data_IF_557720983516
#
_entry.id   IF_557720983516
#
_cell.length_a   1.000
_cell.length_b   1.000
_cell.length_c   1.000
_cell.angle_alpha   90.00
_cell.angle_beta   90.00
_cell.angle_gamma   90.00
#
_symmetry.space_group_name_H-M   'P 1'
#
loop_
_entity.id
_entity.type
_entity.pdbx_description
1 polymer ?
#
# COMPACT_ATOMS: atom_id res chain seq x y z
N UNK A 1 5.40 -23.89 13.91
CA UNK A 1 4.13 -23.49 13.07
C UNK A 1 3.83 -22.69 12.55
N UNK A 2 2.74 -22.50 11.62
CA UNK A 2 2.22 -21.42 10.63
C UNK A 2 1.29 -21.02 11.84
N UNK A 3 0.91 -20.08 11.47
CA UNK A 3 0.19 -18.75 12.67
C UNK A 3 -1.06 -19.95 12.31
N UNK A 4 -2.60 -20.12 12.97
CA UNK A 4 -3.67 -20.61 12.24
C UNK A 4 -4.68 -19.36 11.46
N UNK A 5 -4.94 -19.56 10.43
CA UNK A 5 -5.20 -18.31 9.37
C UNK A 5 -6.59 -17.53 10.22
N UNK A 6 -6.68 -16.24 10.42
CA UNK A 6 -7.44 -15.18 11.05
C UNK A 6 -8.91 -15.39 10.15
N UNK A 7 -10.22 -15.63 11.37
CA UNK A 7 -11.55 -15.71 11.16
C UNK A 7 -11.72 -14.53 11.33
N UNK A 8 -13.82 -13.99 10.41
CA UNK A 8 -14.88 -13.51 10.25
C UNK A 8 -14.61 -13.53 11.86
N UNK A 9 -14.60 -13.99 13.00
CA UNK A 9 -14.62 -13.35 14.45
C UNK A 9 -13.65 -12.76 15.09
N UNK A 10 -12.47 -13.15 14.17
CA UNK A 10 -11.20 -11.61 14.83
C UNK A 10 -11.09 -10.45 14.23
N UNK A 11 -11.88 -10.43 12.66
CA UNK A 11 -11.85 -9.28 12.55
C UNK A 11 -12.98 -8.61 12.98
N UNK A 12 -14.46 -9.25 13.77
CA UNK A 12 -15.50 -8.62 14.52
C UNK A 12 -14.63 -8.03 15.72
N UNK A 13 -13.78 -9.09 16.45
CA UNK A 13 -13.42 -8.54 17.67
C UNK A 13 -12.26 -7.03 17.23
N UNK A 14 -11.97 -7.19 16.48
CA UNK A 14 -10.56 -6.20 15.87
C UNK A 14 -11.78 -4.90 15.49
N UNK A 15 -12.64 -4.78 15.12
CA UNK A 15 -13.93 -3.86 15.04
C UNK A 15 -14.39 -3.55 16.30
N UNK A 16 -14.94 -4.05 17.29
CA UNK A 16 -15.01 -3.63 18.28
C UNK A 16 -13.58 -2.65 19.21
N UNK A 17 -12.36 -3.27 19.31
CA UNK A 17 -11.79 -2.79 20.03
C UNK A 17 -11.33 -1.44 19.37
N UNK A 18 -11.59 -1.27 18.11
CA UNK A 18 -11.09 -0.23 17.98
C UNK A 18 -12.82 1.00 17.71
N UNK A 19 -13.72 0.30 17.33
CA UNK A 19 -14.73 1.01 18.28
C UNK A 19 -14.74 1.57 19.03
N UNK A 20 -14.43 0.93 20.33
CA UNK A 20 -14.14 1.92 21.34
C UNK A 20 -12.80 2.48 21.57
N UNK A 21 -12.00 2.53 20.89
CA UNK A 21 -10.62 3.26 21.15
C UNK A 21 -11.16 4.43 20.36
N UNK A 22 -11.37 4.71 19.14
CA UNK A 22 -11.69 5.75 18.30
C UNK A 22 -13.49 6.46 17.99
N UNK A 23 -14.03 6.01 18.18
CA UNK A 23 -15.49 6.35 18.33
C UNK A 23 -15.68 6.82 19.82
N UNK A 24 -15.86 5.78 20.44
CA UNK A 24 -16.32 6.04 22.33
C UNK A 24 -14.75 7.20 22.62
N UNK A 25 -13.79 6.77 22.48
CA UNK A 25 -12.54 7.45 23.10
C UNK A 25 -12.31 8.91 22.92
N UNK A 26 -12.72 9.06 21.60
CA UNK A 26 -12.53 10.70 20.82
C UNK A 26 -13.70 11.46 21.17
N UNK A 27 -15.16 10.67 21.10
CA UNK A 27 -16.54 11.51 21.43
C UNK A 27 -16.45 11.64 22.92
N UNK A 28 -15.67 10.98 23.60
CA UNK A 28 -15.50 11.39 25.24
C UNK A 28 -14.86 12.57 25.12
N UNK A 29 -13.51 12.38 24.83
CA UNK A 29 -12.67 13.35 24.87
C UNK A 29 -12.97 14.85 24.02
N UNK A 30 -13.42 14.85 22.93
CA UNK A 30 -14.42 15.92 22.33
C UNK A 30 -15.50 16.99 23.43
N UNK A 31 -16.35 15.63 24.17
CA UNK A 31 -17.01 16.22 24.87
C UNK A 31 -16.65 16.81 25.96
N UNK A 32 -15.32 16.20 26.44
CA UNK A 32 -15.05 17.13 28.12
C UNK A 32 -14.09 18.29 27.67
N UNK A 33 -13.75 18.35 26.63
CA UNK A 33 -13.01 19.53 26.10
C UNK A 33 -13.74 20.65 25.73
N UNK A 34 -15.17 20.53 25.09
CA UNK A 34 -16.08 21.19 24.78
C UNK A 34 -16.96 21.55 26.24
N UNK A 35 -17.04 20.76 27.05
CA UNK A 35 -17.67 20.73 28.61
C UNK A 35 -16.62 22.01 29.29
N UNK A 36 -15.09 21.28 29.17
CA UNK A 36 -14.49 22.18 29.82
C UNK A 36 -14.38 24.21 29.28
N UNK A 37 -14.69 23.97 28.22
CA UNK A 37 -14.55 25.62 27.71
C UNK A 37 -15.99 25.78 28.32
N UNK A 38 -16.93 25.14 28.15
CA UNK A 38 -18.62 25.88 28.54
C UNK A 38 -17.99 26.22 30.07
N UNK A 39 -17.91 25.33 31.01
CA UNK A 39 -17.45 25.93 32.54
C UNK A 39 -16.31 26.83 32.56
N UNK A 40 -15.69 27.04 31.63
CA UNK A 40 -14.91 28.10 31.63
C UNK A 40 -15.30 29.57 31.84
N UNK A 41 -16.49 29.43 30.89
CA UNK A 41 -16.91 30.64 30.35
C UNK A 41 -17.96 30.83 31.56
N UNK A 42 -18.74 30.05 32.26
CA UNK A 42 -20.16 30.29 32.89
C UNK A 42 -19.13 30.28 34.41
N UNK A 43 -18.52 30.37 34.85
CA UNK A 43 -17.27 30.83 35.77
C UNK A 43 -16.41 32.13 35.65
N UNK A 44 -16.41 32.46 34.78
CA UNK A 44 -15.72 34.28 34.01
C UNK A 44 -17.59 34.87 34.06
N UNK A 45 -18.76 34.77 34.43
CA UNK A 45 -20.24 35.41 34.73
C UNK A 45 -20.74 34.82 35.79
N UNK A 46 -19.62 34.26 36.62
CA UNK A 46 -20.27 34.13 38.16
C UNK A 46 -21.40 33.05 38.82
N UNK A 47 -21.05 32.00 37.65
CA UNK A 47 -21.81 30.77 37.38
C UNK A 47 -20.88 29.88 38.19
N UNK A 48 -21.96 29.05 39.21
CA UNK A 48 -21.51 27.17 39.80
C UNK A 48 -22.13 26.66 39.30
N UNK A 49 -21.58 26.22 38.36
CA UNK A 49 -21.88 24.57 37.62
C UNK A 49 -21.20 23.51 37.95
N UNK A 50 -21.96 22.27 39.01
CA UNK A 50 -20.95 21.63 39.22
C UNK A 50 -20.29 20.65 38.27
N UNK A 51 -19.07 20.51 38.01
CA UNK A 51 -17.89 19.75 36.84
C UNK A 51 -17.95 18.70 37.39
N UNK A 52 -17.79 18.68 38.49
CA UNK A 52 -17.17 16.94 39.24
C UNK A 52 -19.04 15.96 38.53
N UNK A 53 -19.90 16.55 39.24
CA UNK A 53 -21.12 15.91 38.79
C UNK A 53 -21.28 15.45 37.61
N UNK A 54 -20.64 16.12 35.95
CA UNK A 54 -21.19 16.56 35.06
C UNK A 54 -19.54 15.38 34.42
N UNK A 55 -18.56 15.44 35.25
CA UNK A 55 -17.28 14.22 34.98
C UNK A 55 -17.64 12.70 35.16
N UNK A 56 -18.43 12.60 36.42
CA UNK A 56 -18.84 11.42 36.96
C UNK A 56 -19.83 11.27 35.75
N UNK A 57 -20.55 11.53 35.31
CA UNK A 57 -21.96 11.41 34.63
C UNK A 57 -21.04 10.84 33.32
N UNK A 58 -20.03 11.78 32.18
CA UNK A 58 -19.93 11.32 31.16
C UNK A 58 -18.83 10.03 31.28
N UNK A 59 -18.22 9.92 33.08
CA UNK A 59 -16.85 9.23 32.99
C UNK A 59 -17.85 7.51 32.96
N UNK A 60 -19.17 7.68 33.63
CA UNK A 60 -19.96 6.64 33.51
C UNK A 60 -20.51 6.26 32.79
N UNK A 61 -20.92 6.90 31.98
CA UNK A 61 -21.78 6.77 30.13
C UNK A 61 -20.46 6.23 29.24
N UNK A 62 -19.78 6.68 29.19
CA UNK A 62 -18.87 6.28 28.05
C UNK A 62 -17.65 5.60 28.82
N UNK A 63 -17.60 5.11 30.25
CA UNK A 63 -17.04 3.73 30.88
C UNK A 63 -17.93 2.70 30.62
N UNK A 64 -19.21 2.71 30.54
CA UNK A 64 -19.94 1.64 30.38
C UNK A 64 -20.39 1.00 29.00
N UNK A 65 -19.97 2.23 27.73
CA UNK A 65 -20.63 1.82 26.62
C UNK A 65 -18.80 1.02 26.44
N UNK A 66 -17.78 2.07 26.70
CA UNK A 66 -16.56 1.07 26.36
C UNK A 66 -16.54 -0.32 27.03
N UNK A 67 -17.07 -0.24 28.51
CA UNK A 67 -16.67 -1.83 29.23
C UNK A 67 -17.54 -2.78 28.15
N UNK A 68 -18.78 -2.57 27.83
CA UNK A 68 -19.70 -3.32 27.31
C UNK A 68 -19.03 -3.55 25.70
N UNK A 69 -18.30 -2.82 24.96
CA UNK A 69 -17.55 -2.82 24.06
C UNK A 69 -16.32 -4.09 23.74
N UNK A 70 -15.42 -3.78 25.15
CA UNK A 70 -14.58 -4.41 25.49
C UNK A 70 -14.82 -6.11 25.81
N UNK A 71 -15.86 -6.40 26.42
CA UNK A 71 -16.05 -7.37 27.48
C UNK A 71 -16.71 -8.21 26.00
N UNK A 72 -17.31 -7.30 24.81
CA UNK A 72 -18.04 -8.29 23.65
C UNK A 72 -16.96 -8.28 22.68
N UNK A 73 -15.82 -7.44 22.49
CA UNK A 73 -14.66 -7.96 22.05
C UNK A 73 -14.10 -9.09 22.38
N UNK A 74 -13.78 -9.49 23.65
CA UNK A 74 -13.01 -10.78 24.42
C UNK A 74 -14.00 -11.37 24.36
N UNK A 75 -15.48 -11.49 24.16
CA UNK A 75 -16.28 -12.82 23.59
C UNK A 75 -15.72 -13.09 22.78
N UNK A 76 -15.73 -12.48 21.63
CA UNK A 76 -15.75 -12.82 20.32
C UNK A 76 -14.36 -13.38 19.81
N UNK A 77 -13.53 -12.75 20.34
CA UNK A 77 -12.09 -13.02 20.12
C UNK A 77 -11.76 -14.58 21.04
N UNK A 78 -12.69 -14.61 22.07
CA UNK A 78 -12.62 -16.19 22.56
C UNK A 78 -13.35 -17.34 22.10
N UNK A 79 -14.54 -16.86 20.90
CA UNK A 79 -15.39 -17.66 20.39
C UNK A 79 -14.29 -18.11 18.73
N UNK A 80 -13.36 -16.62 18.31
CA UNK A 80 -12.04 -17.41 17.48
C UNK A 80 -11.10 -17.84 17.58
N UNK A 81 -10.60 -18.35 19.16
CA UNK A 81 -9.54 -18.97 19.06
C UNK A 81 -9.92 -20.54 19.74
N UNK A 82 -11.25 -20.44 19.54
CA UNK A 82 -12.50 -22.00 19.72
C UNK A 82 -12.83 -22.59 18.49
N UNK A 83 -11.79 -21.53 17.20
CA UNK A 83 -12.34 -21.81 15.83
C UNK A 83 -13.30 -21.59 15.40
N UNK A 84 -14.45 -20.93 16.18
CA UNK A 84 -15.64 -20.25 15.77
C UNK A 84 -15.27 -19.42 14.72
N UNK A 85 -16.02 -19.28 13.38
CA UNK A 85 -15.99 -18.44 12.10
C UNK A 85 -15.53 -18.57 11.25
N UNK A 86 -15.77 -18.28 9.63
CA UNK A 86 -14.88 -18.83 8.69
C UNK A 86 -13.75 -17.92 8.58
N UNK A 87 -12.32 -18.78 8.19
CA UNK A 87 -11.05 -18.15 7.56
C UNK A 87 -11.11 -16.64 6.62
N UNK A 88 -11.14 -15.71 6.94
CA UNK A 88 -11.92 -14.28 6.57
C UNK A 88 -10.99 -14.26 4.62
N UNK A 89 -9.78 -15.05 5.04
CA UNK A 89 -9.36 -14.99 3.49
C UNK A 89 -9.71 -16.03 2.38
N UNK A 90 -10.77 -16.78 2.82
CA UNK A 90 -11.19 -17.94 2.25
C UNK A 90 -11.71 -17.56 0.88
N UNK A 91 -12.42 -16.14 0.75
CA UNK A 91 -12.43 -15.34 -0.44
C UNK A 91 -12.10 -13.93 -0.53
N UNK A 92 -12.33 -13.72 -2.30
CA UNK A 92 -11.77 -12.66 -2.45
C UNK A 92 -11.95 -11.17 -2.10
N UNK A 93 -13.15 -11.29 -1.08
CA UNK A 93 -13.91 -9.75 -0.32
C UNK A 93 -12.88 -10.24 0.76
N UNK A 94 -12.76 -11.15 1.22
CA UNK A 94 -12.46 -11.41 2.49
C UNK A 94 -10.90 -10.81 2.52
N UNK A 95 -10.04 -11.33 1.64
CA UNK A 95 -8.58 -10.66 1.95
C UNK A 95 -8.36 -9.56 1.15
N UNK A 96 -9.92 -8.74 0.40
CA UNK A 96 -9.50 -7.27 0.16
C UNK A 96 -10.00 -6.00 1.66
N UNK A 97 -10.56 -7.05 2.28
CA UNK A 97 -10.75 -6.60 4.00
C UNK A 97 -9.60 -6.83 4.42
N UNK A 98 -9.14 -7.72 4.77
CA UNK A 98 -7.76 -7.63 5.18
C UNK A 98 -6.84 -7.02 5.06
N UNK A 99 -6.38 -7.02 3.64
CA UNK A 99 -5.66 -5.30 2.58
C UNK A 99 -5.53 -4.24 3.39
N UNK A 100 -7.24 -3.71 3.42
CA UNK A 100 -8.03 -2.64 3.85
C UNK A 100 -7.36 -1.99 5.59
N UNK A 101 -7.58 -3.17 6.06
CA UNK A 101 -7.42 -3.10 7.76
C UNK A 101 -5.71 -3.17 7.53
N UNK A 102 -5.01 -3.52 6.92
CA UNK A 102 -3.36 -3.53 7.24
C UNK A 102 -3.34 -2.02 6.44
N UNK A 103 -3.60 -1.41 5.59
CA UNK A 103 -3.40 -0.59 4.55
C UNK A 103 -3.57 0.83 6.09
N UNK A 104 -4.87 0.24 7.08
CA UNK A 104 -5.33 1.74 7.45
C UNK A 104 -4.21 1.48 8.77
N UNK A 105 -4.03 0.29 9.39
CA UNK A 105 -3.46 -0.16 10.84
C UNK A 105 -2.69 -0.75 10.68
N UNK A 106 -1.95 -0.99 9.63
CA UNK A 106 -0.98 -2.91 9.83
C UNK A 106 0.16 -2.61 10.43
N UNK A 107 0.79 -1.47 10.68
CA UNK A 107 2.11 -1.18 11.53
C UNK A 107 1.61 -1.49 12.79
N UNK A 108 0.15 -1.40 13.30
CA UNK A 108 -0.15 -1.38 15.14
C UNK A 108 -0.28 -2.79 14.85
N UNK A 109 -1.08 -3.47 13.77
CA UNK A 109 -1.18 -4.89 13.85
C UNK A 109 0.30 -5.65 14.23
N UNK A 110 1.62 -5.03 13.17
CA UNK A 110 2.83 -5.97 13.11
C UNK A 110 3.15 -5.28 14.70
N UNK A 111 2.89 -4.39 14.90
CA UNK A 111 3.76 -4.22 16.45
C UNK A 111 3.28 -5.28 17.75
N UNK A 112 1.91 -5.28 17.61
CA UNK A 112 1.19 -6.17 18.40
C UNK A 112 1.33 -7.79 18.12
N UNK A 113 1.95 -8.23 17.65
CA UNK A 113 2.17 -9.59 17.01
C UNK A 113 0.90 -10.25 16.21
N UNK A 114 -0.32 -9.66 15.74
CA UNK A 114 -1.77 -9.89 15.74
C UNK A 114 -1.33 -10.37 14.79
N UNK A 115 -2.10 -11.89 14.58
CA UNK A 115 -2.20 -13.03 13.59
C UNK A 115 -2.93 -12.04 11.84
N UNK A 116 -3.34 -11.15 12.12
CA UNK A 116 -3.97 -10.58 10.70
C UNK A 116 -3.00 -9.55 9.90
N UNK A 117 -2.22 -9.67 10.79
CA UNK A 117 -0.48 -8.52 10.42
C UNK A 117 -0.20 -9.65 8.66
N UNK A 118 -0.57 -8.53 7.79
CA UNK A 118 0.17 -9.50 6.90
C UNK A 118 1.48 -9.24 6.62
N UNK A 119 2.26 -10.75 6.15
CA UNK A 119 3.58 -10.74 5.72
C UNK A 119 3.52 -10.87 4.65
N UNK A 120 4.61 -9.85 3.90
CA UNK A 120 5.21 -9.77 2.41
C UNK A 120 5.21 -11.56 2.04
N UNK A 121 4.77 -11.98 0.51
CA UNK A 121 4.46 -13.02 0.18
C UNK A 121 4.16 -12.87 -1.16
N UNK A 122 5.10 -14.12 -2.18
CA UNK A 122 4.55 -14.09 -3.07
C UNK A 122 3.11 -14.81 -3.47
N UNK A 123 2.50 -14.72 -4.32
CA UNK A 123 1.13 -15.17 -4.54
C UNK A 123 0.83 -16.12 -5.70
N UNK A 124 0.31 -16.47 -5.73
CA UNK A 124 -0.50 -17.64 -7.07
C UNK A 124 -1.85 -17.95 -6.28
N UNK A 125 -3.04 -17.92 -7.55
CA UNK A 125 -4.26 -18.41 -7.03
C UNK A 125 -4.72 -18.21 -6.32
N UNK A 126 -4.55 -16.96 -5.06
CA UNK A 126 -4.97 -16.71 -3.86
C UNK A 126 -4.27 -16.67 -2.17
N UNK A 127 -3.29 -17.34 -3.07
CA UNK A 127 -2.50 -18.48 -1.56
C UNK A 127 -1.40 -17.75 -1.66
N UNK A 128 -0.75 -17.63 -0.45
CA UNK A 128 1.37 -17.33 -0.30
C UNK A 128 1.68 -18.92 -0.85
N UNK A 129 2.68 -18.63 -1.61
CA UNK A 129 3.65 -19.23 -2.15
C UNK A 129 5.16 -18.92 -1.33
N UNK A 130 5.40 -20.00 -0.39
CA UNK A 130 6.96 -20.27 0.44
C UNK A 130 7.92 -19.70 -1.17
N UNK A 131 8.84 -19.72 -0.57
CA UNK A 131 9.72 -19.11 -1.81
C UNK A 131 11.05 -20.16 -1.87
N UNK A 132 10.82 -21.49 -1.79
CA UNK A 132 11.69 -22.92 -2.60
C UNK A 132 11.57 -23.14 -3.36
N UNK A 133 12.64 -23.78 -4.05
CA UNK A 133 12.62 -24.05 -5.35
C UNK A 133 11.41 -24.94 -6.28
N UNK A 134 11.22 -25.99 -5.22
CA UNK A 134 10.10 -26.97 -5.76
C UNK A 134 8.75 -26.30 -5.32
N UNK A 135 8.36 -25.17 -4.75
CA UNK A 135 7.08 -24.83 -4.47
C UNK A 135 7.07 -23.40 -5.45
N UNK A 136 8.70 -23.11 -6.05
CA UNK A 136 7.95 -22.19 -7.11
C UNK A 136 8.13 -22.49 -8.39
N UNK A 137 8.63 -23.70 -8.62
CA UNK A 137 8.54 -24.45 -9.94
C UNK A 137 6.97 -25.12 -10.06
N UNK A 138 6.23 -25.46 -8.67
CA UNK A 138 4.89 -25.95 -9.04
C UNK A 138 3.75 -24.53 -9.35
N UNK A 139 4.23 -23.76 -8.45
CA UNK A 139 3.48 -22.50 -8.91
C UNK A 139 3.57 -21.65 -10.14
N UNK A 140 4.98 -21.81 -10.43
CA UNK A 140 5.38 -21.09 -11.61
C UNK A 140 5.56 -21.89 -12.81
N UNK A 141 4.69 -23.22 -13.54
CA UNK A 141 4.90 -23.80 -14.22
C UNK A 141 5.64 -23.49 -15.61
N UNK A 142 6.55 -22.97 -16.26
CA UNK A 142 6.88 -22.61 -17.46
C UNK A 142 7.52 -21.33 -17.39
N UNK A 143 8.04 -21.12 -16.02
CA UNK A 143 9.03 -19.68 -15.14
C UNK A 143 9.87 -19.72 -16.53
N UNK A 144 10.10 -18.55 -17.00
CA UNK A 144 11.02 -18.01 -17.95
C UNK A 144 12.50 -17.38 -17.07
N UNK A 145 13.32 -17.16 -17.45
CA UNK A 145 14.25 -16.24 -16.70
C UNK A 145 14.49 -14.86 -16.39
N UNK A 146 12.88 -14.53 -16.88
CA UNK A 146 12.62 -13.26 -16.20
C UNK A 146 11.20 -13.03 -15.58
N UNK A 147 11.30 -12.84 -14.58
CA UNK A 147 9.99 -12.36 -13.60
C UNK A 147 9.91 -10.98 -13.10
N UNK A 148 8.63 -11.47 -13.60
CA UNK A 148 7.68 -9.57 -14.00
C UNK A 148 6.95 -9.42 -12.84
N UNK A 149 7.70 -8.53 -11.29
CA UNK A 149 7.65 -8.38 -10.61
C UNK A 149 6.52 -7.31 -10.33
N UNK A 150 4.97 -7.29 -9.91
CA UNK A 150 4.08 -6.82 -9.31
C UNK A 150 3.70 -6.53 -8.08
N UNK A 151 3.70 -5.26 -7.49
CA UNK A 151 3.74 -4.39 -6.39
C UNK A 151 2.28 -3.61 -6.58
N UNK A 152 1.43 -4.06 -5.44
CA UNK A 152 0.13 -3.16 -5.30
C UNK A 152 0.09 -1.95 -4.54
N UNK A 153 -1.22 -1.34 -5.29
CA UNK A 153 -1.09 -0.13 -3.94
C UNK A 153 -1.71 -0.06 -2.75
N UNK A 154 -2.11 1.48 -1.85
CA UNK A 154 -2.63 1.24 -0.46
C UNK A 154 -3.81 0.62 -0.56
N UNK A 155 -3.68 -0.36 0.26
CA UNK A 155 -5.20 -0.76 1.13
C UNK A 155 -5.67 -1.80 -0.40
N UNK A 156 -4.63 -2.64 -1.51
CA UNK A 156 -5.05 -3.53 -2.24
C UNK A 156 -4.38 -4.75 -2.09
N UNK A 157 -4.48 -5.69 -2.63
CA UNK A 157 -3.49 -6.77 -2.56
C UNK A 157 -3.72 -7.36 -4.00
N UNK A 158 -2.45 -8.79 -4.30
CA UNK A 158 -2.49 -9.39 -5.55
C UNK A 158 -3.82 -9.48 -6.41
N UNK A 159 -4.69 -9.82 -5.62
CA UNK A 159 -5.58 -9.67 -6.65
C UNK A 159 -6.28 -7.83 -7.23
N UNK A 160 -5.94 -7.50 -6.92
CA UNK A 160 -6.32 -5.79 -7.40
C UNK A 160 -5.79 -5.59 -9.09
N UNK A 161 -4.69 -6.57 -9.29
CA UNK A 161 -4.15 -6.37 -11.03
C UNK A 161 -5.16 -7.45 -11.38
N UNK A 162 -6.23 -7.71 -11.27
CA UNK A 162 -7.47 -8.30 -11.87
C UNK A 162 -8.26 -6.86 -12.15
N UNK A 163 -8.23 -6.20 -11.43
CA UNK A 163 -9.28 -5.00 -11.54
C UNK A 163 -9.35 -4.40 -13.15
N UNK A 164 -10.58 -4.15 -14.05
CA UNK A 164 -10.90 -3.74 -15.04
C UNK A 164 -10.69 -5.06 -15.98
N UNK A 165 -10.52 -5.86 -15.98
CA UNK A 165 -9.87 -7.64 -16.92
C UNK A 165 -11.80 -7.67 -17.37
N UNK A 166 -12.53 -7.43 -16.66
CA UNK A 166 -14.05 -7.78 -17.03
C UNK A 166 -14.30 -6.40 -17.97
N UNK A 167 -13.50 -5.73 -17.93
CA UNK A 167 -14.14 -4.21 -19.29
C UNK A 167 -13.18 -4.81 -20.46
N UNK A 168 -11.87 -4.80 -19.94
CA UNK A 168 -11.06 -4.59 -21.10
C UNK A 168 -10.26 -6.40 -21.81
N UNK A 169 -11.16 -7.38 -21.04
CA UNK A 169 -10.94 -8.96 -21.56
C UNK A 169 -9.31 -9.28 -21.25
N UNK A 170 -8.97 -8.82 -20.77
CA UNK A 170 -7.29 -9.19 -20.40
C UNK A 170 -6.37 -8.66 -19.35
N UNK A 171 -5.86 -8.89 -19.02
CA UNK A 171 -4.69 -8.72 -17.35
C UNK A 171 -3.46 -8.17 -17.89
N UNK A 172 -2.75 -7.38 -17.40
CA UNK A 172 -1.08 -7.08 -17.56
C UNK A 172 -0.36 -8.04 -17.59
N UNK A 173 -0.78 -8.79 -16.72
CA UNK A 173 -0.36 -10.68 -16.01
C UNK A 173 -0.02 -11.04 -17.20
N UNK A 174 -1.19 -11.50 -18.09
CA UNK A 174 -1.77 -12.25 -19.25
C UNK A 174 -0.92 -11.45 -20.09
N UNK A 175 -0.99 -10.33 -20.96
CA UNK A 175 -0.52 -9.77 -21.93
C UNK A 175 1.04 -9.95 -21.49
N UNK A 176 1.55 -9.69 -20.68
CA UNK A 176 3.17 -9.68 -20.38
C UNK A 176 3.41 -11.08 -20.99
N UNK A 177 3.05 -12.09 -20.06
CA UNK A 177 3.01 -13.70 -20.33
C UNK A 177 2.56 -14.02 -21.58
N UNK A 178 1.69 -13.49 -22.52
CA UNK A 178 1.75 -14.30 -23.93
C UNK A 178 2.49 -13.46 -24.63
N UNK A 179 2.79 -11.96 -24.58
CA UNK A 179 3.39 -11.43 -25.51
C UNK A 179 4.72 -10.84 -25.32
N UNK A 180 5.44 -11.32 -24.21
CA UNK A 180 6.93 -10.96 -23.87
C UNK A 180 7.54 -12.51 -23.22
N UNK A 181 8.64 -12.46 -23.32
CA UNK A 181 9.49 -13.74 -22.31
C UNK A 181 8.92 -13.66 -20.94
N UNK A 182 8.16 -12.71 -20.28
CA UNK A 182 8.17 -12.16 -19.12
C UNK A 182 7.34 -13.17 -18.22
N UNK A 183 7.76 -13.67 -17.04
CA UNK A 183 7.01 -14.80 -15.48
C UNK A 183 5.88 -13.74 -15.09
N UNK A 184 4.95 -13.07 -14.77
CA UNK A 184 4.59 -12.50 -14.01
C UNK A 184 4.06 -12.95 -12.28
N UNK A 185 4.71 -12.26 -11.25
CA UNK A 185 4.93 -12.47 -9.83
C UNK A 185 4.15 -11.68 -9.33
N UNK A 186 3.10 -12.11 -8.32
CA UNK A 186 2.20 -10.74 -7.89
C UNK A 186 3.06 -11.25 -6.23
N UNK A 187 2.93 -9.83 -5.55
CA UNK A 187 3.30 -10.03 -4.35
C UNK A 187 2.20 -9.62 -3.49
N UNK A 188 2.08 -9.67 -2.21
CA UNK A 188 1.28 -9.34 -1.11
C UNK A 188 1.93 -8.36 0.00
N UNK A 189 1.92 -7.59 0.33
CA UNK A 189 2.52 -7.20 1.42
C UNK A 189 1.42 -6.14 2.44
N UNK A 190 2.02 -5.73 3.56
CA UNK A 190 1.24 -4.88 4.62
C UNK A 190 1.49 -3.39 4.22
N UNK A 191 0.81 -2.98 3.82
CA UNK A 191 0.57 -1.32 3.37
C UNK A 191 0.87 -0.44 3.88
N UNK A 192 0.09 -0.89 5.54
CA UNK A 192 0.54 0.03 6.71
C UNK A 192 2.14 0.03 7.24
N UNK A 193 2.54 -0.66 7.07
CA UNK A 193 4.15 -0.42 7.18
C UNK A 193 4.85 0.74 6.46
N UNK A 194 5.56 1.05 7.18
CA UNK A 194 6.86 2.39 6.28
C UNK A 194 6.96 1.44 4.73
N UNK A 195 6.96 2.66 4.09
CA UNK A 195 7.61 2.19 2.53
C UNK A 195 8.87 1.65 2.85
N UNK A 196 9.98 2.44 3.29
CA UNK A 196 10.93 1.80 3.69
C UNK A 196 11.59 0.69 4.41
N UNK A 197 10.07 0.33 5.39
CA UNK A 197 10.28 -1.01 5.68
C UNK A 197 9.79 -2.36 4.63
N UNK A 198 8.64 -2.13 3.80
CA UNK A 198 8.41 -2.35 2.77
C UNK A 198 9.33 -2.91 1.91
N UNK A 199 10.35 -1.92 1.81
CA UNK A 199 10.69 -1.77 0.63
C UNK A 199 12.28 -2.90 1.10
N UNK A 200 12.40 -3.05 2.40
CA UNK A 200 13.40 -4.04 2.92
C UNK A 200 13.07 -5.51 2.57
N UNK A 201 11.91 -5.29 3.06
CA UNK A 201 10.98 -6.70 3.19
C UNK A 201 10.70 -7.27 1.40
N UNK A 202 10.92 -6.10 0.30
CA UNK A 202 10.38 -6.84 -0.90
C UNK A 202 12.04 -7.17 -1.25
N UNK A 203 13.47 -6.64 -0.70
CA UNK A 203 14.41 -7.08 -1.26
C UNK A 203 15.07 -7.94 -0.77
N UNK A 204 14.65 -8.31 -0.06
CA UNK A 204 14.83 -10.05 0.83
C UNK A 204 14.30 -11.18 -0.18
N UNK A 205 12.68 -10.47 0.32
CA UNK A 205 12.14 -11.34 -1.01
C UNK A 205 12.67 -11.55 -2.14
N UNK A 206 12.94 -10.36 -2.98
CA UNK A 206 13.37 -10.82 -4.15
C UNK A 206 14.70 -11.19 -4.95
N UNK A 207 15.53 -11.20 -3.36
CA UNK A 207 16.66 -12.23 -3.48
C UNK A 207 16.68 -13.44 -3.28
N UNK A 208 15.47 -13.97 -2.21
CA UNK A 208 15.53 -15.23 -1.87
C UNK A 208 14.81 -16.02 -3.51
N UNK A 209 13.87 -14.36 -4.00
CA UNK A 209 13.37 -15.27 -5.60
C UNK A 209 14.34 -16.04 -6.47
N UNK A 210 14.80 -14.53 -6.77
CA UNK A 210 16.38 -15.01 -7.49
C UNK A 210 16.79 -16.63 -7.34
N UNK A 211 17.60 -16.33 -6.34
CA UNK A 211 17.88 -17.64 -5.70
C UNK A 211 17.39 -19.47 -5.73
N UNK A 212 16.11 -19.21 -5.81
CA UNK A 212 15.23 -20.20 -5.60
C UNK A 212 14.01 -20.30 -6.91
N UNK A 213 14.39 -19.23 -8.01
CA UNK A 213 13.47 -19.43 -9.50
C UNK A 213 13.79 -20.76 -9.97
N UNK A 214 12.93 -21.06 -10.98
CA UNK A 214 13.15 -22.62 -11.47
C UNK A 214 14.33 -22.70 -12.28
N UNK A 215 14.59 -21.55 -12.85
CA UNK A 215 15.55 -21.07 -14.01
C UNK A 215 16.20 -20.12 -13.37
N UNK A 216 17.26 -20.11 -13.70
CA UNK A 216 18.86 -18.87 -13.69
C UNK A 216 17.83 -17.50 -14.01
N UNK A 217 17.68 -16.75 -13.03
CA UNK A 217 17.27 -15.31 -13.70
C UNK A 217 18.07 -14.33 -14.17
N UNK A 218 18.07 -14.05 -15.41
CA UNK A 218 18.84 -12.81 -16.64
C UNK A 218 18.25 -11.97 -16.10
N UNK A 219 17.03 -11.23 -16.24
CA UNK A 219 16.55 -10.22 -16.05
C UNK A 219 15.39 -10.03 -15.28
N UNK A 220 14.80 -8.69 -14.49
CA UNK A 220 13.85 -9.07 -13.57
C UNK A 220 13.29 -7.06 -13.99
N UNK A 221 12.12 -7.24 -14.16
CA UNK A 221 10.85 -5.69 -14.47
C UNK A 221 10.45 -5.84 -13.03
N UNK A 222 10.08 -4.26 -12.69
CA UNK A 222 9.64 -3.94 -11.40
C UNK A 222 8.46 -3.69 -11.87
N UNK A 223 6.91 -4.22 -11.82
CA UNK A 223 6.07 -3.13 -11.88
C UNK A 223 4.97 -2.46 -10.36
N UNK A 224 5.20 -1.37 -10.31
CA UNK A 224 4.46 -0.86 -9.23
C UNK A 224 2.98 0.08 -9.10
N UNK A 225 2.24 -0.04 -8.55
CA UNK A 225 0.87 0.76 -8.55
C UNK A 225 0.59 1.26 -7.65
N UNK A 226 0.54 2.70 -7.54
CA UNK A 226 0.31 3.92 -6.91
C UNK A 226 1.52 3.85 -5.66
N UNK A 227 1.53 3.29 -4.39
CA UNK A 227 2.31 3.21 -3.63
C UNK A 227 3.64 2.35 -3.88
N UNK A 228 3.51 0.94 -4.39
CA UNK A 228 3.88 -0.05 -5.19
C UNK A 228 4.79 0.35 -5.68
N UNK A 229 4.73 1.01 -6.90
CA UNK A 229 5.98 2.29 -7.18
C UNK A 229 7.41 3.19 -6.19
N UNK A 230 6.54 3.45 -5.23
CA UNK A 230 7.32 3.97 -4.23
C UNK A 230 8.38 2.78 -3.34
N UNK A 231 7.37 1.70 -3.07
CA UNK A 231 7.51 0.70 -2.93
C UNK A 231 9.12 -0.10 -3.62
N UNK A 232 8.82 -0.38 -4.53
CA UNK A 232 9.66 -0.74 -5.75
C UNK A 232 11.25 0.21 -5.78
N UNK A 233 10.82 1.09 -5.51
CA UNK A 233 12.25 2.34 -5.64
C UNK A 233 12.91 2.13 -4.66
N UNK A 234 12.07 2.03 -3.20
CA UNK A 234 12.70 1.59 -1.83
C UNK A 234 13.45 0.06 -1.72
N UNK A 235 12.93 -0.81 -2.36
CA UNK A 235 13.58 -1.60 -2.88
C UNK A 235 14.78 -1.89 -3.37
N UNK A 236 14.98 -1.59 -4.75
CA UNK A 236 15.40 -1.03 -5.60
C UNK A 236 17.53 -0.24 -4.33
N UNK A 237 17.14 0.96 -3.80
CA UNK A 237 17.49 1.87 -2.83
C UNK A 237 17.81 0.55 -1.92
N UNK A 238 17.52 0.35 -0.96
CA UNK A 238 17.73 -0.85 0.03
C UNK A 238 19.02 -2.09 -0.76
N UNK A 239 18.89 -2.68 -1.51
CA UNK A 239 20.02 -3.53 -2.93
C UNK A 239 20.66 -3.15 -2.61
N UNK A 240 20.86 -2.01 -3.53
CA UNK A 240 22.01 -1.25 -3.69
C UNK A 240 22.84 -0.50 -2.33
N UNK A 241 22.35 -0.36 -1.69
CA UNK A 241 23.17 0.53 0.09
C UNK A 241 23.34 -0.98 0.46
N UNK A 242 22.95 -2.29 -0.14
CA UNK A 242 23.19 -3.38 0.83
C UNK A 242 24.13 -4.39 0.18
N UNK A 243 24.24 -4.32 -1.19
CA UNK A 243 24.97 -4.87 -2.51
C UNK A 243 24.84 -5.86 -2.79
N UNK A 244 22.87 -5.62 -2.44
CA UNK A 244 22.45 -6.94 -3.26
C UNK A 244 22.97 -7.62 -4.56
N UNK A 245 22.68 -8.53 -4.68
CA UNK A 245 23.16 -8.76 -6.42
C UNK A 245 21.84 -8.72 -7.47
N UNK A 246 21.07 -9.16 -6.68
CA UNK A 246 19.81 -9.40 -7.86
C UNK A 246 19.23 -7.81 -8.43
N UNK A 247 19.54 -6.58 -7.86
CA UNK A 247 19.39 -5.07 -8.15
C UNK A 247 20.37 -5.17 -9.66
N UNK A 248 21.41 -5.98 -9.71
CA UNK A 248 22.10 -5.73 -11.10
C UNK A 248 21.06 -6.52 -12.47
N UNK A 249 20.37 -7.32 -12.09
CA UNK A 249 19.23 -7.67 -13.07
C UNK A 249 18.17 -7.00 -13.49
N UNK A 250 18.07 -5.87 -12.50
CA UNK A 250 16.92 -5.30 -12.90
C UNK A 250 16.94 -4.31 -14.30
N UNK A 251 16.10 -4.27 -15.34
CA UNK A 251 16.26 -3.37 -16.42
C UNK A 251 14.85 -2.56 -16.44
N UNK A 252 13.61 -3.14 -16.15
CA UNK A 252 12.91 -1.79 -15.81
C UNK A 252 12.02 -1.33 -14.71
N UNK A 253 12.12 -0.45 -14.02
CA UNK A 253 11.27 -0.15 -13.26
C UNK A 253 9.95 0.33 -13.50
N UNK A 254 8.92 0.20 -13.83
CA UNK A 254 7.25 0.68 -14.09
C UNK A 254 6.67 0.99 -13.02
N UNK A 255 6.36 2.32 -12.75
CA UNK A 255 5.29 3.45 -12.03
C UNK A 255 4.13 3.49 -12.62
N UNK A 256 3.04 3.08 -11.84
CA UNK A 256 1.86 3.42 -12.61
C UNK A 256 1.00 4.15 -11.51
N UNK A 257 0.50 5.43 -11.60
CA UNK A 257 -0.12 6.31 -10.92
C UNK A 257 0.75 6.81 -9.47
N UNK A 258 1.90 6.07 -9.57
CA UNK A 258 2.99 6.55 -8.44
C UNK A 258 3.14 8.13 -7.85
N UNK A 259 2.63 8.02 -6.53
CA UNK A 259 3.06 9.14 -5.86
C UNK A 259 4.23 9.79 -5.64
N UNK A 260 5.27 9.74 -6.24
CA UNK A 260 6.64 10.43 -6.37
C UNK A 260 6.98 11.38 -5.60
N UNK A 261 6.00 12.58 -5.41
CA UNK A 261 6.39 13.44 -4.56
C UNK A 261 5.34 13.95 -3.43
N UNK A 262 4.55 12.79 -3.05
CA UNK A 262 3.71 12.50 -2.17
C UNK A 262 2.03 12.93 -2.96
N UNK A 263 0.77 12.03 -1.92
CA UNK A 263 0.02 12.35 -2.51
C UNK A 263 -0.86 13.02 -1.23
N UNK A 264 -2.21 13.63 -1.99
CA UNK A 264 -3.08 14.21 -0.88
C UNK A 264 -3.93 13.47 -0.21
N UNK A 265 -3.66 13.37 1.22
CA UNK A 265 -4.70 11.91 1.92
C UNK A 265 -5.99 12.44 2.15
N UNK A 266 -6.39 13.42 2.27
CA UNK A 266 -7.83 13.97 2.42
C UNK A 266 -8.74 12.96 0.84
N UNK A 267 -8.00 12.56 0.01
CA UNK A 267 -8.47 12.00 -0.84
C UNK A 267 -8.25 10.31 -0.70
N UNK A 268 -7.51 9.96 -0.04
CA UNK A 268 -7.20 8.71 0.36
C UNK A 268 -8.18 8.07 1.29
N UNK A 269 -8.41 8.88 2.26
CA UNK A 269 -9.50 8.72 3.35
C UNK A 269 -10.65 8.27 2.35
N UNK A 270 -11.69 9.44 1.82
CA UNK A 270 -12.61 8.32 0.70
C UNK A 270 -12.65 7.27 0.06
N UNK A 271 -11.25 6.84 -0.40
CA UNK A 271 -11.17 5.81 -0.78
C UNK A 271 -11.09 4.21 -0.19
N UNK A 272 -10.52 4.70 1.27
CA UNK A 272 -10.73 3.65 1.79
C UNK A 272 -11.79 2.80 2.72
N UNK A 273 -12.88 4.24 3.01
CA UNK A 273 -14.12 4.34 3.03
C UNK A 273 -15.08 3.82 2.27
N UNK A 274 -14.63 4.10 0.46
CA UNK A 274 -15.68 3.39 -0.70
C UNK A 274 -15.06 1.77 -0.54
N UNK A 275 -13.91 1.33 -0.41
CA UNK A 275 -13.55 0.16 0.07
C UNK A 275 -14.22 -0.44 0.98
N UNK A 276 -14.51 0.10 2.01
CA UNK A 276 -15.62 -0.68 2.70
C UNK A 276 -16.98 -0.59 3.23
N UNK A 277 -17.27 0.29 2.33
CA UNK A 277 -18.68 0.21 2.02
C UNK A 277 -19.36 -0.91 1.27
N UNK A 278 -18.48 -1.77 1.32
CA UNK A 278 -19.40 -3.30 0.94
C UNK A 278 -20.04 -4.37 2.01
N UNK A 279 -19.76 -3.71 3.48
CA UNK A 279 -20.36 -4.00 4.27
C UNK A 279 -20.44 -2.93 5.58
N UNK A 280 -22.16 -3.93 6.08
CA UNK A 280 -23.42 -2.48 7.07
C UNK A 280 -22.45 -2.17 8.31
N UNK A 281 -21.41 -3.11 8.90
CA UNK A 281 -20.55 -2.96 9.95
C UNK A 281 -19.59 -2.18 9.93
N UNK A 282 -19.30 -1.86 8.77
CA UNK A 282 -17.86 -0.69 8.14
C UNK A 282 -18.14 0.36 8.57
N UNK A 283 -19.39 0.92 8.86
CA UNK A 283 -19.48 2.38 9.25
C UNK A 283 -18.49 2.89 10.97
N UNK A 284 -17.65 2.20 11.55
CA UNK A 284 -17.40 2.60 12.81
C UNK A 284 -15.73 3.19 11.97
N UNK A 285 -15.38 2.56 10.50
CA UNK A 285 -14.14 2.38 10.28
C UNK A 285 -13.85 3.62 9.66
N UNK A 286 -14.80 4.96 9.64
CA UNK A 286 -14.37 6.52 8.98
C UNK A 286 -13.62 6.88 10.30
N UNK A 287 -13.82 6.55 11.65
CA UNK A 287 -12.77 7.33 12.60
C UNK A 287 -11.53 6.45 12.85
N UNK A 288 -11.31 5.40 12.07
CA UNK A 288 -10.12 4.99 11.79
C UNK A 288 -9.28 5.69 10.66
N UNK A 289 -9.59 6.01 9.87
CA UNK A 289 -9.63 7.27 9.12
C UNK A 289 -8.64 7.96 9.36
N UNK A 290 -8.43 8.85 10.73
CA UNK A 290 -8.15 9.52 11.11
C UNK A 290 -6.52 8.80 12.66
N UNK A 291 -6.90 7.81 12.59
CA UNK A 291 -5.35 7.19 12.14
C UNK A 291 -4.56 6.95 11.27
N UNK A 292 -3.45 7.28 11.02
CA UNK A 292 -2.56 7.19 9.51
C UNK A 292 -1.75 6.38 10.48
N UNK A 293 -2.29 5.11 9.44
CA UNK A 293 -0.69 3.98 9.28
C UNK A 293 0.64 4.27 8.66
N UNK A 294 1.89 4.11 9.63
CA UNK A 294 3.18 4.72 8.63
C UNK A 294 2.87 5.07 7.40
N UNK A 295 2.58 3.76 6.39
CA UNK A 295 2.50 4.21 5.36
C UNK A 295 1.39 5.00 4.66
N UNK A 296 0.60 5.58 5.21
CA UNK A 296 -0.62 6.58 4.99
C UNK A 296 0.26 7.68 4.96
N UNK A 297 1.40 7.63 5.92
CA UNK A 297 2.28 9.46 6.42
C UNK A 297 3.39 9.06 5.59
N UNK A 298 3.66 8.00 4.66
CA UNK A 298 5.00 7.69 4.25
C UNK A 298 4.30 8.59 2.70
N UNK A 299 3.55 8.01 2.58
CA UNK A 299 2.68 8.24 1.09
C UNK A 299 2.24 9.70 0.92
N UNK A 300 1.85 10.41 1.98
CA UNK A 300 1.54 11.91 1.65
C UNK A 300 3.05 12.33 1.58
N UNK A 301 3.69 12.43 2.14
CA UNK A 301 5.42 12.95 2.02
C UNK A 301 6.00 12.24 0.48
N UNK A 302 5.67 10.86 -0.04
CA UNK A 302 6.44 10.10 -0.97
C UNK A 302 7.56 9.66 -0.55
N UNK A 303 7.71 9.52 0.84
CA UNK A 303 9.32 9.01 1.62
C UNK A 303 9.44 7.38 1.10
N UNK A 304 10.87 7.32 0.96
CA UNK A 304 11.06 5.72 0.35
C UNK A 304 12.70 5.43 1.08
N UNK A 305 12.95 5.89 2.42
CA UNK A 305 13.94 5.88 2.83
C UNK A 305 13.52 6.15 4.32
N UNK A 306 14.95 5.81 5.09
CA UNK A 306 14.20 5.60 6.95
C UNK A 306 14.68 6.81 7.37
N UNK A 307 15.59 7.54 6.29
CA UNK A 307 16.28 8.79 7.02
C UNK A 307 15.38 9.85 6.80
N UNK A 308 14.59 9.40 6.05
CA UNK A 308 13.57 10.69 5.45
C UNK A 308 12.69 10.44 6.17
N UNK A 309 11.80 9.99 7.20
CA UNK A 309 11.24 10.01 8.31
C UNK A 309 11.71 9.70 10.08
N UNK A 310 12.89 9.35 10.01
CA UNK A 310 13.35 8.73 11.39
C UNK A 310 13.75 9.68 11.85
N UNK A 311 13.06 10.31 13.28
CA UNK A 311 13.51 11.82 14.21
C UNK A 311 13.08 12.78 13.70
N UNK A 312 11.78 13.24 12.45
CA UNK A 312 11.34 14.07 11.81
C UNK A 312 9.94 14.37 12.55
N UNK A 313 9.58 15.68 12.53
CA UNK A 313 8.00 15.51 12.94
C UNK A 313 7.04 15.82 11.90
N UNK A 314 6.36 14.49 12.12
CA UNK A 314 5.81 14.02 10.33
C UNK A 314 4.33 15.03 10.67
N UNK A 315 4.53 15.62 11.65
CA UNK A 315 3.33 16.71 11.74
C UNK A 315 3.56 18.01 11.00
N UNK A 316 4.59 18.44 10.79
CA UNK A 316 5.20 19.88 10.16
C UNK A 316 4.66 19.33 8.73
N UNK A 317 4.06 20.34 7.87
CA UNK A 317 3.31 20.74 6.57
C UNK A 317 4.62 21.11 5.88
N UNK A 318 4.89 20.14 5.17
CA UNK A 318 5.43 20.61 3.81
C UNK A 318 6.83 21.24 3.94
N UNK A 319 8.20 20.80 3.61
CA UNK A 319 9.91 21.31 3.06
C UNK A 319 10.78 20.57 3.96
N UNK A 320 10.26 19.14 4.25
CA UNK A 320 11.38 18.75 4.30
C UNK A 320 12.47 18.09 3.28
N UNK A 321 13.57 18.67 3.69
CA UNK A 321 14.76 18.06 2.61
C UNK A 321 14.99 16.74 1.95
N UNK A 322 14.11 16.38 0.86
CA UNK A 322 14.13 15.06 0.33
C UNK A 322 15.43 15.03 -0.06
N UNK A 323 15.86 13.49 0.72
CA UNK A 323 17.73 12.60 0.17
C UNK A 323 16.59 11.65 -0.99
N UNK A 324 17.04 12.28 -2.48
CA UNK A 324 16.96 11.61 -3.34
C UNK A 324 17.95 10.37 -3.42
N UNK A 325 16.48 9.24 -3.22
CA UNK A 325 17.22 7.78 -3.17
C UNK A 325 18.22 7.59 -4.92
N UNK A 326 18.92 7.65 -5.39
CA UNK A 326 19.79 7.17 -6.25
C UNK A 326 19.04 6.01 -7.28
N UNK A 327 19.00 6.43 -8.23
CA UNK A 327 17.85 5.47 -9.46
C UNK A 327 18.99 4.45 -9.77
N UNK A 328 18.56 3.20 -9.98
CA UNK A 328 19.77 2.20 -10.52
C UNK A 328 20.17 3.16 -12.00
N UNK A 329 21.32 2.91 -11.98
CA UNK A 329 21.93 3.46 -13.46
C UNK A 329 21.96 3.03 -14.23
N UNK A 330 21.79 1.35 -14.35
CA UNK A 330 21.06 0.68 -15.81
C UNK A 330 19.98 0.22 -16.13
N UNK A 331 18.97 0.34 -15.06
CA UNK A 331 17.74 0.28 -15.17
C UNK A 331 17.17 1.35 -15.57
N UNK A 332 15.80 1.26 -16.89
CA UNK A 332 14.94 2.25 -17.30
C UNK A 332 13.63 2.42 -16.60
N UNK A 333 13.17 4.02 -16.35
CA UNK A 333 12.56 4.02 -15.29
C UNK A 333 11.31 4.38 -16.32
N UNK A 334 10.35 4.37 -16.14
CA UNK A 334 9.07 4.56 -16.97
C UNK A 334 8.05 5.01 -15.63
N UNK A 335 7.42 5.71 -16.01
CA UNK A 335 6.66 6.65 -15.21
C UNK A 335 4.82 7.17 -15.86
N UNK A 336 3.92 6.36 -15.89
CA UNK A 336 2.43 6.19 -16.19
C UNK A 336 1.85 7.57 -15.30
N UNK A 337 1.03 8.75 -15.71
CA UNK A 337 0.88 9.61 -15.06
C UNK A 337 -0.73 9.75 -15.88
N UNK A 338 -1.71 9.76 -15.39
CA UNK A 338 -3.55 10.14 -15.67
C UNK A 338 -3.71 10.99 -15.01
N UNK A 339 -4.53 11.61 -15.32
CA UNK A 339 -5.84 12.25 -15.19
C UNK A 339 -7.02 12.39 -15.50
N UNK A 340 -7.92 13.37 -14.85
CA UNK A 340 -9.50 13.27 -14.99
C UNK A 340 -9.82 13.96 -16.31
N UNK A 341 -9.04 15.35 -16.25
CA UNK A 341 -9.36 16.39 -17.65
C UNK A 341 -9.26 15.34 -18.48
N UNK A 342 -9.07 15.94 -20.38
CA UNK A 342 -8.75 15.77 -21.02
C UNK A 342 -7.81 16.38 -21.78
N UNK A 343 -6.79 17.03 -21.06
CA UNK A 343 -5.61 17.70 -21.16
C UNK A 343 -5.12 17.67 -20.33
N UNK A 344 -3.63 17.67 -20.42
CA UNK A 344 -2.78 18.22 -19.02
C UNK A 344 -2.62 19.62 -18.99
N UNK A 345 -2.95 20.77 -20.03
CA UNK A 345 -3.18 22.18 -19.82
C UNK A 345 -4.68 22.74 -18.90
N UNK A 346 -5.50 21.98 -18.71
CA UNK A 346 -6.77 21.91 -18.36
C UNK A 346 -6.23 22.16 -17.04
N UNK A 347 -7.22 23.50 -16.23
CA UNK A 347 -6.53 24.00 -15.05
C UNK A 347 -7.33 22.69 -14.17
N UNK A 348 -8.07 21.93 -14.28
CA UNK A 348 -8.51 21.26 -13.44
C UNK A 348 -7.23 19.94 -13.35
N UNK A 349 -6.89 19.89 -14.07
CA UNK A 349 -5.27 18.37 -14.57
C UNK A 349 -4.50 19.06 -13.05
N UNK A 350 -4.09 20.14 -13.31
CA UNK A 350 -3.43 20.72 -11.41
C UNK A 350 -4.01 20.51 -10.15
N UNK A 351 -5.45 20.51 -9.94
CA UNK A 351 -6.04 20.43 -9.10
C UNK A 351 -6.33 19.26 -8.54
N UNK A 352 -7.28 18.44 -9.46
CA UNK A 352 -7.95 17.20 -9.45
C UNK A 352 -6.58 16.11 -9.58
N UNK A 353 -5.79 15.92 -10.31
CA UNK A 353 -4.58 14.99 -11.19
C UNK A 353 -5.59 13.79 -11.42
N UNK A 354 -5.33 12.48 -11.05
CA UNK A 354 -6.44 11.23 -11.28
C UNK A 354 -7.43 10.72 -10.22
N UNK A 355 -7.59 12.03 -9.46
CA UNK A 355 -8.09 11.81 -8.15
C UNK A 355 -7.39 11.56 -6.63
N UNK A 356 -6.84 10.97 -6.81
CA UNK A 356 -5.63 10.39 -5.80
C UNK A 356 -4.27 11.53 -5.76
N UNK A 357 -3.76 11.15 -6.63
CA UNK A 357 -2.39 11.33 -7.35
C UNK A 357 -2.32 12.76 -8.24
N UNK A 358 -1.43 14.14 -8.07
CA UNK A 358 -1.08 15.07 -8.79
C UNK A 358 -0.38 14.53 -9.98
N UNK A 359 -0.50 15.03 -11.08
CA UNK A 359 0.20 15.00 -12.26
C UNK A 359 1.52 15.13 -11.95
N UNK A 360 2.12 16.25 -11.59
CA UNK A 360 3.36 16.54 -11.28
C UNK A 360 4.09 15.19 -10.24
N UNK A 361 2.95 15.05 -9.12
CA UNK A 361 4.07 13.85 -8.13
C UNK A 361 3.62 12.52 -9.05
N UNK A 362 3.09 12.45 -9.96
CA UNK A 362 2.81 10.75 -10.86
C UNK A 362 4.17 11.04 -12.20
N UNK A 363 4.71 12.40 -12.42
CA UNK A 363 5.41 12.31 -12.83
C UNK A 363 6.96 12.22 -12.43
N UNK A 364 7.10 12.94 -11.30
CA UNK A 364 8.11 12.89 -10.58
C UNK A 364 9.24 14.23 -10.93
N UNK A 365 8.55 14.83 -11.15
CA UNK A 365 9.10 16.22 -11.76
C UNK A 365 8.74 17.19 -10.54
N UNK A 366 9.62 17.56 -9.55
CA UNK A 366 9.50 18.16 -8.57
C UNK A 366 9.91 20.08 -8.91
N UNK A 367 10.41 20.67 -8.25
CA UNK A 367 10.82 21.99 -8.16
C UNK A 367 12.23 21.88 -8.06
N UNK A 368 12.68 21.33 -7.71
CA UNK A 368 14.62 20.73 -8.17
C UNK A 368 14.94 19.87 -9.37
N UNK A 369 13.79 19.90 -9.83
CA UNK A 369 14.10 18.91 -11.28
C UNK A 369 13.25 17.06 -10.91
N UNK A 370 13.54 16.51 -12.03
CA UNK A 370 13.25 15.04 -12.07
C UNK A 370 13.65 14.36 -11.41
N UNK A 371 13.09 13.48 -9.86
CA UNK A 371 13.20 12.41 -9.16
C UNK A 371 14.39 10.59 -10.07
N UNK A 372 14.10 11.03 -10.81
CA UNK A 372 14.77 10.14 -11.72
C UNK A 372 15.06 10.48 -13.23
N UNK A 373 16.63 10.98 -13.24
CA UNK A 373 16.97 11.73 -14.62
C UNK A 373 16.95 10.83 -15.91
N UNK A 374 16.32 10.96 -16.97
CA UNK A 374 16.52 9.77 -17.88
C UNK A 374 14.91 9.04 -17.61
N UNK A 375 14.13 9.15 -17.06
CA UNK A 375 12.62 8.75 -16.70
C UNK A 375 11.76 8.96 -17.92
N UNK A 376 11.50 8.11 -18.37
CA UNK A 376 10.62 8.27 -19.60
C UNK A 376 9.09 8.22 -19.11
N UNK A 377 8.04 9.26 -19.55
CA UNK A 377 7.06 9.39 -19.21
C UNK A 377 6.16 9.55 -20.05
N UNK A 378 4.59 8.36 -19.46
CA UNK A 378 3.65 8.21 -20.55
C UNK A 378 2.30 8.79 -19.79
N UNK A 379 1.56 10.00 -20.72
CA UNK A 379 0.12 10.28 -20.02
C UNK A 379 -1.20 9.83 -20.60
N UNK A 380 -2.08 9.46 -19.73
CA UNK A 380 -3.62 8.78 -20.24
C UNK A 380 -4.80 9.92 -19.77
N UNK A 381 -5.01 10.89 -20.23
CA UNK A 381 -6.16 11.80 -20.58
C UNK A 381 -7.72 11.08 -19.82
N UNK A 382 -8.14 11.84 -19.13
CA UNK A 382 -9.22 11.19 -18.64
C UNK A 382 -9.70 9.25 -18.15
N UNK A 383 -8.54 9.53 -17.27
CA UNK A 383 -8.12 8.31 -16.57
C UNK A 383 -7.99 8.34 -15.22
N UNK A 384 -8.95 7.96 -14.14
CA UNK A 384 -8.94 7.78 -12.83
C UNK A 384 -7.87 6.75 -12.51
N UNK A 385 -7.30 7.16 -11.38
CA UNK A 385 -6.45 6.29 -10.65
C UNK A 385 -6.07 4.77 -10.87
N UNK A 386 -7.72 4.24 -10.49
CA UNK A 386 -7.59 2.87 -10.29
C UNK A 386 -7.94 2.17 -11.79
N UNK A 387 -8.46 3.42 -12.66
CA UNK A 387 -8.75 2.55 -14.38
C UNK A 387 -7.04 2.67 -15.24
N UNK A 388 -6.12 2.98 -14.11
CA UNK A 388 -4.96 2.49 -14.94
C UNK A 388 -4.50 0.96 -14.86
N UNK A 389 -5.50 0.40 -13.59
CA UNK A 389 -5.24 -1.01 -13.64
C UNK A 389 -5.78 -1.87 -14.96
N UNK A 390 -4.84 -2.39 -15.45
CA UNK A 390 -5.47 -3.38 -17.12
C UNK A 390 -5.79 -2.19 -18.31
N UNK A 391 -5.14 -1.11 -18.28
CA UNK A 391 -5.59 -0.24 -19.27
C UNK A 391 -4.80 -0.55 -20.57
N UNK A 392 -6.31 -0.97 -21.76
CA UNK A 392 -5.17 -1.41 -23.11
C UNK A 392 -4.25 -0.45 -23.63
N UNK A 393 -4.20 0.56 -23.16
CA UNK A 393 -2.50 1.49 -23.87
C UNK A 393 -1.24 1.63 -22.59
N UNK A 394 -1.68 1.50 -21.57
CA UNK A 394 -0.65 0.82 -20.77
C UNK A 394 -0.09 -0.46 -20.88
N UNK A 395 -1.05 -1.25 -20.95
CA UNK A 395 -0.63 -2.76 -21.77
C UNK A 395 0.59 -3.02 -22.62
N UNK A 396 -0.12 -2.41 -23.81
CA UNK A 396 0.48 -1.94 -25.00
C UNK A 396 2.18 -1.54 -24.69
N UNK A 397 2.39 -0.65 -24.08
CA UNK A 397 3.79 0.13 -23.69
C UNK A 397 4.27 -0.56 -22.47
N UNK A 398 3.82 -0.96 -21.61
CA UNK A 398 4.89 -2.14 -20.67
C UNK A 398 5.32 -3.20 -22.00
N UNK A 399 4.45 -3.78 -22.70
CA UNK A 399 4.42 -5.15 -23.60
C UNK A 399 5.88 -4.58 -24.42
N UNK A 400 5.99 -3.37 -24.96
CA UNK A 400 6.36 -2.61 -25.90
C UNK A 400 8.31 -2.36 -25.12
N UNK A 401 8.11 -1.81 -23.93
CA UNK A 401 9.08 -1.40 -22.76
C UNK A 401 10.18 -2.82 -22.22
N UNK A 402 9.25 -3.98 -22.18
CA UNK A 402 9.58 -4.94 -21.99
C UNK A 402 10.46 -5.91 -23.07
N UNK A 403 9.87 -6.13 -24.30
CA UNK A 403 10.35 -6.18 -25.55
C UNK A 403 11.57 -5.44 -25.95
N UNK A 404 11.73 -4.17 -25.46
CA UNK A 404 12.95 -3.21 -26.15
C UNK A 404 14.36 -4.14 -25.79
N UNK A 405 14.27 -4.73 -24.84
CA UNK A 405 15.62 -5.28 -24.22
C UNK A 405 15.87 -6.75 -24.99
N UNK A 406 15.06 -7.41 -25.78
CA UNK A 406 15.52 -8.56 -26.47
C UNK A 406 16.08 -8.18 -28.00
N UNK A 407 15.67 -7.06 -28.40
CA UNK A 407 16.39 -5.89 -29.58
C UNK A 407 17.55 -5.49 -29.23
N UNK A 408 18.63 -5.76 -28.22
CA UNK A 408 19.78 -4.92 -27.81
C UNK A 408 20.39 -5.92 -27.45
N UNK A 409 21.78 -6.93 -28.41
CA UNK A 409 22.53 -7.28 -27.97
C UNK A 409 23.29 -6.99 -27.20
N UNK A 410 23.54 -6.37 -27.44
CA UNK A 410 24.29 -5.58 -25.92
C UNK A 410 23.88 -5.72 -24.48
N UNK A 411 22.97 -5.67 -24.46
CA UNK A 411 22.04 -5.94 -22.93
C UNK A 411 22.36 -6.95 -22.07
N UNK A 412 23.14 -8.61 -22.62
CA UNK A 412 23.18 -9.45 -22.62
C UNK A 412 25.03 -9.96 -22.28
N UNK A 413 25.70 -8.56 -22.24
CA UNK A 413 26.88 -9.07 -21.39
C UNK A 413 26.70 -8.80 -20.34
N UNK A 414 27.02 -9.75 -19.20
CA UNK A 414 27.04 -9.82 -18.02
C UNK A 414 28.20 -9.13 -17.15
N UNK A 415 28.20 -8.45 -16.29
CA UNK A 415 29.35 -7.65 -15.96
C UNK A 415 29.80 -9.00 -14.85
N UNK A 416 31.51 -9.36 -15.41
CA UNK A 416 31.95 -10.38 -14.94
C UNK A 416 32.95 -11.27 -15.61
N UNK A 417 33.96 -10.83 -16.59
CA UNK A 417 35.10 -11.36 -17.16
C UNK A 417 35.66 -10.36 -18.03
N UNK A 418 36.62 -9.92 -17.12
CA UNK A 418 38.10 -9.10 -17.55
C UNK A 418 39.14 -9.04 -15.99
#
# INVERSE_FOLDING_TARGET
>A
MPAAPARTTDVAALALDYGDRLIVGTARDMHRAMAARAFRATRLVGGHVPESLHDAVVTSVYGAISGTLRVSSGTVRALATRGVGRPIESGRRGRLVVATINGLIGDELRMLDDPQAISMAVRSEGADVPVTGWQLAEAFRGATSHPVIFVHGLCENDESWSNGAKVHGTTYAERIADETDGTPVMIRYNTGLHISENGQHLDTLVQQLVEHWPVPVTRITLVGHSMGGLVARAATNHATAAGATWQHLVRDVICLGTPHAGARLEKIAHVGSRLLRFWPESTPIGAILEQRSAGIVDLRHGYITRDEWEGQDLTAQWGLDRIAAAPLPHAEYHFVASTLAASQKHPLSSVLGDLMVHFSSATGVGPAGPIVDGARFEYLPSVHHFALLNHPQVADWMVSWINAHDRDPRAIAAPGQA
#
